data_IF_503285554206
#
_entry.id   IF_503285554206
#
_cell.length_a   1.000
_cell.length_b   1.000
_cell.length_c   1.000
_cell.angle_alpha   90.00
_cell.angle_beta   90.00
_cell.angle_gamma   90.00
#
_symmetry.space_group_name_H-M   'P 1'
#
loop_
_entity.id
_entity.type
_entity.pdbx_description
1 polymer ?
#
# COMPACT_ATOMS: atom_id res chain seq x y z
N UNK A 1 1.68 14.60 9.37
CA UNK A 1 0.68 13.78 8.72
C UNK A 1 2.00 13.09 7.21
N UNK A 2 2.20 12.20 7.24
CA UNK A 2 3.04 11.59 6.38
C UNK A 2 2.49 11.88 4.57
N UNK A 3 1.61 11.95 5.03
CA UNK A 3 0.36 11.45 3.05
C UNK A 3 -0.98 12.56 3.95
N UNK A 4 -0.39 13.86 3.63
CA UNK A 4 -2.02 14.85 3.95
C UNK A 4 -2.69 14.50 2.89
N UNK A 5 -4.24 14.62 3.65
CA UNK A 5 -5.52 14.19 2.54
C UNK A 5 -5.53 15.69 1.74
N UNK A 6 -5.66 15.08 0.10
CA UNK A 6 -5.52 16.03 -0.68
C UNK A 6 -6.95 15.88 -1.58
N UNK A 7 -7.97 16.98 -1.54
CA UNK A 7 -9.40 16.79 -2.12
C UNK A 7 -9.47 16.72 -3.83
N UNK A 8 -10.46 15.36 -4.03
CA UNK A 8 -10.30 14.65 -4.68
C UNK A 8 -8.84 14.11 -5.36
N UNK A 9 -8.41 13.90 -4.52
CA UNK A 9 -7.33 12.38 -4.88
C UNK A 9 -7.56 11.61 -3.89
N UNK A 10 -7.24 10.34 -4.20
CA UNK A 10 -7.10 8.70 -3.24
C UNK A 10 -5.40 8.42 -3.71
N UNK A 11 -5.08 7.82 -2.54
CA UNK A 11 -3.74 6.76 -3.09
C UNK A 11 -4.41 5.55 -2.77
N UNK A 12 -3.71 4.54 -3.40
CA UNK A 12 -3.80 3.52 -3.53
C UNK A 12 -2.72 2.95 -3.10
N UNK A 13 -2.41 2.11 -1.76
CA UNK A 13 -1.25 1.25 -1.17
C UNK A 13 -1.86 -0.47 -1.62
N UNK A 14 -0.48 -0.22 -3.03
CA UNK A 14 -0.73 -1.90 -3.05
C UNK A 14 0.79 -3.12 -2.73
N UNK A 15 0.27 -3.77 -2.29
CA UNK A 15 0.47 -4.78 -1.19
C UNK A 15 0.83 -6.17 -2.33
N UNK A 16 1.67 -7.40 -2.31
CA UNK A 16 1.67 -7.97 -3.19
C UNK A 16 0.63 -8.98 -3.04
N UNK A 17 0.31 -9.21 -1.91
CA UNK A 17 -1.63 -10.17 -1.48
C UNK A 17 -0.82 -11.96 -1.84
N UNK A 18 -1.23 -12.98 -1.59
CA UNK A 18 -1.15 -13.64 -1.58
C UNK A 18 -2.87 -14.84 -1.63
N UNK A 19 -3.04 -15.84 -2.01
CA UNK A 19 -3.96 -17.04 -1.30
C UNK A 19 -4.18 -17.42 0.36
N UNK A 20 -2.83 -17.02 0.66
CA UNK A 20 -2.90 -17.68 2.47
C UNK A 20 -3.80 -16.81 3.17
N UNK A 21 -3.97 -17.07 4.03
CA UNK A 21 -5.28 -16.14 5.11
C UNK A 21 -4.64 -14.94 5.63
N UNK A 22 -2.84 -14.97 6.40
CA UNK A 22 -2.25 -14.12 6.39
C UNK A 22 -2.62 -12.67 5.65
N UNK A 23 -2.86 -12.86 3.74
CA UNK A 23 -3.65 -11.86 3.58
C UNK A 23 -5.01 -11.12 3.59
N UNK A 24 -5.37 -11.46 4.91
CA UNK A 24 -6.19 -10.67 5.71
C UNK A 24 -5.91 -9.55 6.40
N UNK A 25 -4.45 -9.68 6.41
CA UNK A 25 -4.34 -8.58 7.00
C UNK A 25 -4.32 -6.81 6.11
N UNK A 26 -4.80 -7.18 4.98
CA UNK A 26 -4.49 -5.69 3.95
C UNK A 26 -6.42 -5.38 3.93
N UNK A 27 -7.29 -6.62 4.04
CA UNK A 27 -8.72 -5.72 4.10
C UNK A 27 -8.55 -5.02 5.70
N UNK A 28 -7.62 -5.94 6.97
CA UNK A 28 -7.64 -5.25 8.18
C UNK A 28 -7.33 -3.80 8.14
N UNK A 29 -6.45 -3.66 7.52
CA UNK A 29 -5.59 -2.29 7.09
C UNK A 29 -6.31 -1.58 6.86
N UNK A 30 -7.26 -1.90 5.79
CA UNK A 30 -8.40 -0.53 5.44
C UNK A 30 -9.10 -0.22 6.23
N UNK A 31 -9.69 -1.36 6.75
CA UNK A 31 -10.93 -1.13 8.04
C UNK A 31 -10.03 -0.11 9.39
N UNK A 32 -9.04 -0.33 9.87
CA UNK A 32 -7.96 0.51 10.45
C UNK A 32 -7.78 2.05 9.81
N UNK A 33 -7.41 2.08 8.20
CA UNK A 33 -7.86 3.09 7.75
C UNK A 33 -9.10 3.91 7.89
N UNK A 34 -10.07 3.65 7.75
CA UNK A 34 -10.88 3.82 7.83
C UNK A 34 -11.77 4.25 9.24
N UNK A 35 -11.40 3.71 10.47
CA UNK A 35 -11.54 3.90 11.00
C UNK A 35 -10.49 5.23 11.86
N UNK A 36 -9.39 5.50 11.36
CA UNK A 36 -8.56 6.81 11.22
C UNK A 36 -9.06 7.84 10.59
N UNK A 37 -10.30 8.01 9.91
CA UNK A 37 -10.80 9.01 9.12
C UNK A 37 -10.23 9.00 7.83
N UNK A 38 -8.98 8.18 7.19
CA UNK A 38 -8.26 7.94 5.68
C UNK A 38 -9.56 7.13 5.04
N UNK A 39 -10.19 7.79 4.40
CA UNK A 39 -11.08 7.48 3.42
C UNK A 39 -10.36 7.41 1.87
N UNK A 40 -9.41 8.16 2.40
CA UNK A 40 -8.63 8.43 0.80
C UNK A 40 -7.06 7.66 0.77
N UNK A 41 -7.25 6.69 1.41
CA UNK A 41 -5.89 5.78 1.50
C UNK A 41 -6.94 4.38 0.96
N UNK A 42 -6.64 3.85 0.01
CA UNK A 42 -7.56 2.57 -0.27
C UNK A 42 -6.35 1.70 -0.48
N UNK A 43 -6.58 -0.18 -0.03
CA UNK A 43 -5.69 -1.18 -0.08
C UNK A 43 -6.27 -1.94 -1.09
N UNK A 44 -5.12 -2.31 -2.01
CA UNK A 44 -5.28 -3.07 -3.05
C UNK A 44 -4.25 -4.04 -2.60
N UNK A 45 -4.08 -5.13 -3.65
CA UNK A 45 -3.32 -6.46 -4.05
C UNK A 45 -3.00 -6.91 -5.06
N UNK A 46 -1.80 -6.89 -5.29
CA UNK A 46 -1.33 -8.01 -6.77
C UNK A 46 -2.11 -8.76 -7.03
N UNK A 47 -2.03 -9.51 -5.80
CA UNK A 47 -2.70 -11.11 -5.94
C UNK A 47 -3.24 -11.56 -4.36
N UNK A 48 -4.68 -11.85 -4.83
CA UNK A 48 -5.42 -12.22 -3.68
C UNK A 48 -6.67 -10.57 -3.74
N UNK A 49 -6.92 -10.08 -2.66
CA UNK A 49 -7.93 -9.65 -2.20
C UNK A 49 -7.82 -8.34 -1.04
N UNK A 50 -8.12 -7.20 -1.05
CA UNK A 50 -8.53 -6.26 -1.94
C UNK A 50 -8.08 -6.44 -3.42
N UNK A 51 -8.79 -6.37 -4.57
CA UNK A 51 -8.18 -7.25 -6.29
C UNK A 51 -8.84 -5.66 -7.08
N UNK A 52 -7.95 -5.27 -7.79
CA UNK A 52 -8.24 -4.03 -8.75
C UNK A 52 -9.93 -4.12 -8.86
N UNK A 53 -10.54 -4.85 -8.74
CA UNK A 53 -12.03 -4.19 -9.37
C UNK A 53 -12.91 -4.04 -8.09
N UNK A 54 -12.27 -4.24 -6.70
CA UNK A 54 -12.67 -4.22 -5.18
C UNK A 54 -12.45 -2.74 -5.27
N UNK A 55 -11.25 -2.23 -5.70
CA UNK A 55 -10.43 -1.05 -5.23
C UNK A 55 -11.01 -0.12 -6.57
N UNK A 56 -11.87 -0.41 -7.67
CA UNK A 56 -12.06 0.48 -8.69
C UNK A 56 -13.23 1.05 -8.04
N UNK A 57 -14.01 -0.01 -7.82
CA UNK A 57 -15.62 0.58 -6.91
C UNK A 57 -15.19 1.35 -5.79
N UNK A 58 -14.17 0.76 -5.31
CA UNK A 58 -14.29 1.58 -3.84
C UNK A 58 -13.76 3.42 -4.72
N UNK A 59 -13.13 3.33 -5.48
CA UNK A 59 -12.89 4.89 -5.81
C UNK A 59 -13.89 5.39 -6.20
N UNK A 60 -14.22 4.84 -7.32
CA UNK A 60 -15.66 5.38 -7.72
C UNK A 60 -16.98 5.85 -6.69
N UNK A 61 -16.62 5.33 -5.39
CA UNK A 61 -17.74 5.73 -4.38
C UNK A 61 -16.80 6.78 -3.92
N UNK A 62 -15.77 6.67 -3.69
CA UNK A 62 -14.91 8.54 -3.22
C UNK A 62 -15.41 9.52 -4.45
N UNK A 63 -15.63 9.43 -5.25
CA UNK A 63 -15.88 10.60 -6.58
C UNK A 63 -14.59 10.79 -6.97
N UNK A 64 -13.57 10.59 -6.44
CA UNK A 64 -12.40 11.08 -6.68
C UNK A 64 -11.74 11.05 -8.36
N UNK A 65 -10.88 11.70 -8.61
CA UNK A 65 -10.67 12.10 -10.13
C UNK A 65 -9.18 11.63 -10.18
N UNK A 66 -8.17 11.44 -9.36
CA UNK A 66 -6.62 11.62 -9.06
C UNK A 66 -6.27 10.62 -8.21
N UNK A 67 -5.49 9.70 -8.86
CA UNK A 67 -4.91 8.45 -7.90
C UNK A 67 -3.46 8.31 -8.03
N UNK A 68 -3.18 7.90 -6.88
CA UNK A 68 -1.56 7.95 -6.55
C UNK A 68 -1.18 6.55 -6.20
N UNK A 69 -0.67 5.87 -6.84
CA UNK A 69 0.04 4.22 -6.58
C UNK A 69 0.88 4.27 -5.92
N UNK A 70 1.02 3.63 -4.77
CA UNK A 70 1.99 3.69 -3.85
C UNK A 70 2.03 1.82 -3.70
N UNK A 71 3.17 1.58 -3.60
CA UNK A 71 3.90 0.20 -3.28
C UNK A 71 3.92 0.17 -1.51
N UNK A 72 2.90 -1.27 -1.24
CA UNK A 72 2.60 -1.28 0.27
C UNK A 72 4.03 -2.47 0.55
N UNK A 73 4.88 -2.34 0.58
CA UNK A 73 6.15 -3.39 0.40
C UNK A 73 7.49 -2.30 0.84
N UNK A 74 8.25 -3.18 1.51
CA UNK A 74 9.35 -2.47 1.83
C UNK A 74 10.37 -2.42 1.22
N UNK A 75 10.67 -2.66 -0.11
CA UNK A 75 11.00 -2.39 -1.21
C UNK A 75 10.43 -3.43 -2.50
N UNK A 76 9.93 -2.01 -3.65
CA UNK A 76 9.49 -2.55 -4.55
C UNK A 76 10.40 -3.47 -5.46
N UNK A 77 10.27 -4.74 -5.62
CA UNK A 77 11.45 -5.43 -6.94
C UNK A 77 10.94 -4.90 -8.64
N UNK A 78 11.44 -5.66 -9.46
CA UNK A 78 10.93 -5.12 -11.05
C UNK A 78 9.72 -5.65 -11.29
N UNK A 79 9.71 -7.29 -10.67
CA UNK A 79 8.13 -7.49 -10.91
C UNK A 79 6.98 -6.54 -10.60
N UNK A 80 7.32 -6.17 -8.69
CA UNK A 80 6.40 -5.38 -8.22
C UNK A 80 5.96 -3.85 -8.96
N UNK A 81 7.20 -3.65 -9.74
CA UNK A 81 7.25 -2.16 -10.49
C UNK A 81 6.31 -2.29 -11.73
N UNK A 82 6.33 -3.56 -12.29
CA UNK A 82 5.90 -3.95 -13.57
C UNK A 82 4.59 -4.30 -13.28
N UNK A 83 3.87 -4.62 -12.29
CA UNK A 83 2.45 -4.94 -11.80
C UNK A 83 1.72 -3.88 -11.71
N UNK A 84 2.02 -2.64 -11.22
CA UNK A 84 2.04 -1.93 -10.75
C UNK A 84 1.88 -0.63 -11.53
N UNK A 85 3.01 -0.81 -12.56
CA UNK A 85 3.30 0.83 -13.46
C UNK A 85 3.86 0.13 -14.92
N UNK A 86 4.10 -0.89 -14.84
CA UNK A 86 4.00 -1.46 -16.19
C UNK A 86 3.23 -0.74 -17.22
N UNK A 87 3.62 -1.16 -18.38
CA UNK A 87 2.69 -0.53 -19.71
C UNK A 87 1.92 -2.20 -20.45
N UNK A 88 2.07 -3.05 -19.78
CA UNK A 88 1.26 -4.05 -19.44
C UNK A 88 -0.77 -3.35 -19.47
N UNK A 89 -1.73 -4.07 -19.86
CA UNK A 89 -3.09 -3.28 -19.61
C UNK A 89 -3.43 -3.88 -18.62
N UNK A 90 -3.34 -5.28 -17.84
CA UNK A 90 -3.60 -5.55 -16.27
C UNK A 90 -2.83 -4.88 -15.65
N UNK A 91 -1.48 -4.24 -15.72
CA UNK A 91 -1.07 -3.35 -14.99
C UNK A 91 -1.94 -2.62 -13.91
N UNK A 92 -2.15 -2.22 -12.67
CA UNK A 92 -2.64 -1.11 -11.65
C UNK A 92 -2.38 0.16 -12.42
N UNK A 93 -1.60 0.81 -13.24
CA UNK A 93 -1.49 1.99 -13.49
C UNK A 93 -2.61 1.97 -14.50
N UNK A 94 -2.55 1.10 -15.69
CA UNK A 94 -3.00 1.21 -16.78
C UNK A 94 -4.79 0.49 -16.95
N UNK A 95 -5.26 -0.01 -15.80
CA UNK A 95 -6.29 -0.24 -15.07
C UNK A 95 -7.09 0.80 -14.82
N UNK A 96 -6.40 1.86 -14.39
CA UNK A 96 -7.26 2.81 -13.42
C UNK A 96 -7.38 3.93 -14.24
N UNK A 97 -6.39 4.18 -15.32
CA UNK A 97 -6.52 5.02 -16.33
C UNK A 97 -7.41 4.47 -17.61
N UNK A 98 -7.39 3.42 -17.93
CA UNK A 98 -8.67 2.80 -18.43
C UNK A 98 -10.27 3.37 -18.04
N UNK A 99 -9.61 3.16 -16.57
CA UNK A 99 -11.23 3.31 -15.78
C UNK A 99 -11.54 4.87 -15.75
N UNK A 100 -10.55 5.78 -16.08
CA UNK A 100 -10.81 6.87 -16.41
C UNK A 100 -10.07 8.07 -15.30
N UNK A 101 -9.47 7.33 -14.28
CA UNK A 101 -8.59 7.93 -13.71
C UNK A 101 -7.19 8.74 -14.06
N UNK A 102 -6.86 10.18 -13.33
CA UNK A 102 -5.73 10.36 -13.67
C UNK A 102 -4.69 10.03 -12.73
N UNK A 103 -3.95 9.21 -13.22
CA UNK A 103 -2.82 8.10 -12.03
C UNK A 103 -1.56 8.12 -12.46
N UNK A 104 -0.94 8.05 -11.54
CA UNK A 104 0.75 8.22 -11.13
C UNK A 104 0.88 7.25 -10.29
N UNK A 105 2.05 6.80 -10.33
CA UNK A 105 2.96 5.85 -9.44
C UNK A 105 3.98 6.29 -9.02
N UNK A 106 4.25 6.45 -7.80
CA UNK A 106 5.35 6.47 -6.87
C UNK A 106 5.80 5.07 -6.26
N UNK A 107 6.87 4.27 -6.81
CA UNK A 107 7.47 3.05 -6.62
C UNK A 107 8.36 3.29 -5.43
N UNK A 108 8.61 4.27 -4.69
CA UNK A 108 9.96 3.62 -3.31
C UNK A 108 9.51 3.04 -2.61
N UNK A 109 9.68 1.70 -2.33
CA UNK A 109 9.65 0.82 -1.04
C UNK A 109 9.33 1.46 0.29
N UNK A 110 8.67 1.53 1.23
CA UNK A 110 8.55 2.16 2.20
C UNK A 110 9.42 2.12 3.39
N UNK A 111 10.82 0.94 2.95
CA UNK A 111 11.49 0.60 3.51
C UNK A 111 12.62 1.78 3.62
N UNK A 112 12.64 3.07 2.62
CA UNK A 112 13.11 4.09 2.57
C UNK A 112 12.12 5.31 3.02
N UNK A 113 11.58 5.30 3.86
CA UNK A 113 10.61 6.38 4.95
C UNK A 113 11.08 6.00 6.07
N UNK A 114 11.96 7.89 6.60
CA UNK A 114 12.49 7.27 8.21
C UNK A 114 11.45 6.72 9.25
N UNK A 115 10.56 6.99 9.45
CA UNK A 115 9.40 6.37 10.06
C UNK A 115 9.07 4.51 10.37
N UNK A 116 9.65 4.21 8.60
CA UNK A 116 9.58 2.63 8.85
C UNK A 116 10.87 2.48 9.46
N UNK A 117 11.92 3.19 9.03
CA UNK A 117 13.34 2.93 9.61
C UNK A 117 13.57 2.67 11.15
N UNK A 118 13.24 3.62 11.77
CA UNK A 118 13.03 3.74 13.18
C UNK A 118 12.51 3.04 13.63
N UNK A 119 11.26 2.48 12.95
CA UNK A 119 10.36 1.26 13.64
C UNK A 119 11.26 0.09 13.89
N UNK A 120 12.30 -0.30 12.72
CA UNK A 120 12.89 -1.59 13.01
C UNK A 120 14.42 -1.49 13.54
N UNK A 121 14.82 -0.29 13.66
CA UNK A 121 15.93 0.20 14.35
C UNK A 121 14.79 -0.33 16.14
N UNK A 122 14.15 0.73 16.19
CA UNK A 122 13.66 0.27 17.66
C UNK A 122 13.57 -1.32 18.08
N UNK A 123 12.82 -1.85 16.86
CA UNK A 123 12.62 -3.64 17.08
C UNK A 123 14.11 -4.12 17.65
N UNK A 124 14.96 -4.10 16.69
CA UNK A 124 16.53 -4.38 17.16
C UNK A 124 16.93 -4.01 18.14
N UNK A 125 16.49 -2.84 18.76
CA UNK A 125 17.50 -2.32 20.30
C UNK A 125 16.46 -3.67 21.36
N UNK A 126 15.15 -3.66 20.88
CA UNK A 126 14.56 -4.42 22.28
C UNK A 126 15.37 -5.85 22.49
N UNK A 127 15.28 -6.48 20.99
CA UNK A 127 15.66 -7.76 20.69
C UNK A 127 17.45 -7.59 20.98
N UNK A 128 17.76 -6.75 21.12
CA UNK A 128 19.58 -6.72 21.78
C UNK A 128 19.50 -6.87 23.41
N UNK A 129 18.85 -5.64 24.14
CA UNK A 129 18.39 -5.86 25.07
C UNK A 129 17.59 -7.07 25.83
N UNK A 130 16.98 -7.59 25.05
CA UNK A 130 15.81 -9.44 25.90
C UNK A 130 17.21 -10.28 25.35
N UNK A 131 18.58 -10.24 24.63
CA UNK A 131 19.44 -10.88 24.66
C UNK A 131 20.27 -10.84 25.78
N UNK A 132 20.87 -9.50 26.17
CA UNK A 132 22.00 -9.20 27.06
C UNK A 132 20.88 -9.97 28.41
N UNK A 133 19.37 -9.70 29.17
CA UNK A 133 18.97 -10.22 30.04
C UNK A 133 19.08 -11.62 30.06
N UNK A 134 19.20 -12.04 28.79
CA UNK A 134 18.88 -13.73 29.24
C UNK A 134 20.48 -14.68 29.16
N UNK A 135 21.37 -13.40 29.06
CA UNK A 135 22.84 -14.27 28.60
C UNK A 135 23.25 -14.24 29.85
N UNK A 136 22.49 -13.32 31.40
CA UNK A 136 23.19 -13.22 32.66
C UNK A 136 22.32 -14.12 33.32
#
# INVERSE_FOLDING_TARGET
SLWPAVPGTAAVLVGHGSGHPGSMAYPALQGVLELMGRSDLVVGTVEGRPDQAAVLKRLEALEVERVILLPLLLAAGVHAREDIAGPQPDSWISTLKAAGFQTWARLEGMGRLPQIQALYQAGLERLREGAADRAL
#
